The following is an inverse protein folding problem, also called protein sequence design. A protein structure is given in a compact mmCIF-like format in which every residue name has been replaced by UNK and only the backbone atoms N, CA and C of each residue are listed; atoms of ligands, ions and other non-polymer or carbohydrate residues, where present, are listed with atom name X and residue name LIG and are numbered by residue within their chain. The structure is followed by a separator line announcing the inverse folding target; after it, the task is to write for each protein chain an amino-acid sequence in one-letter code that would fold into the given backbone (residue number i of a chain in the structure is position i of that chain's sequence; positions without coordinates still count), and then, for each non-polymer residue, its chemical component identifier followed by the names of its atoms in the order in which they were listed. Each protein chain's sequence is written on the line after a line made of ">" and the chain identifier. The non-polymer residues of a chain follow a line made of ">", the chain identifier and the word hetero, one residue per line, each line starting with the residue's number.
data_IF_013237313543
#
_entry.id   IF_013237313543
#
_cell.length_a   1.000
_cell.length_b   1.000
_cell.length_c   1.000
_cell.angle_alpha   90.00
_cell.angle_beta   90.00
_cell.angle_gamma   90.00
#
_symmetry.space_group_name_H-M   'P 1'
#
loop_
_entity.id
_entity.type
_entity.pdbx_description
1 polymer ?
#
# COMPACT_ATOMS: atom_id res chain seq x y z
N UNK A 1 -41.26 16.47 34.77
CA UNK A 1 -41.25 15.82 32.82
C UNK A 1 -39.44 16.88 33.12
N UNK A 2 -39.21 16.05 32.84
CA UNK A 2 -38.25 15.36 31.75
C UNK A 2 -37.60 16.46 30.91
N UNK A 3 -36.39 16.94 31.42
CA UNK A 3 -35.55 16.57 30.04
C UNK A 3 -33.43 16.16 30.10
N UNK A 4 -33.17 15.08 30.21
CA UNK A 4 -31.71 15.16 30.25
C UNK A 4 -31.05 15.12 28.84
N UNK A 5 -30.47 16.60 28.83
CA UNK A 5 -29.09 17.12 27.64
C UNK A 5 -28.14 15.97 28.01
N UNK A 6 -27.90 15.11 27.35
CA UNK A 6 -27.06 14.23 27.08
C UNK A 6 -26.04 15.62 26.38
N UNK A 7 -24.90 16.06 26.52
CA UNK A 7 -24.24 16.78 25.40
C UNK A 7 -23.75 15.44 25.11
N UNK A 8 -24.01 15.05 23.53
CA UNK A 8 -23.14 14.15 22.12
C UNK A 8 -21.95 15.31 21.97
N UNK A 9 -20.77 15.15 22.78
CA UNK A 9 -19.85 15.74 21.65
C UNK A 9 -20.08 14.92 20.06
N UNK A 10 -19.69 15.83 19.44
CA UNK A 10 -19.78 14.97 18.08
C UNK A 10 -18.03 14.20 18.14
N UNK A 11 -18.56 13.02 17.70
CA UNK A 11 -17.32 12.17 17.59
C UNK A 11 -16.81 12.78 16.54
N UNK A 12 -15.67 13.58 16.09
CA UNK A 12 -14.65 13.67 15.20
C UNK A 12 -14.38 12.94 14.15
N UNK A 13 -15.06 12.45 13.00
CA UNK A 13 -14.85 11.54 11.98
C UNK A 13 -13.87 12.32 11.56
N UNK A 14 -12.32 11.00 11.41
CA UNK A 14 -11.06 11.54 10.89
C UNK A 14 -11.79 11.63 9.70
N UNK A 15 -11.76 13.20 9.44
CA UNK A 15 -11.68 14.14 8.34
C UNK A 15 -10.47 13.47 7.47
N UNK A 16 -11.25 12.41 6.36
CA UNK A 16 -10.25 11.68 5.20
C UNK A 16 -9.58 13.25 3.92
N UNK A 17 -8.66 13.45 4.74
CA UNK A 17 -8.15 14.87 3.71
C UNK A 17 -7.83 14.09 2.06
N UNK A 18 -8.54 14.46 1.63
CA UNK A 18 -8.44 14.03 -0.07
C UNK A 18 -7.18 12.72 -0.13
N UNK A 19 -7.45 11.84 -0.15
CA UNK A 19 -6.21 10.70 -0.73
C UNK A 19 -5.98 10.95 -2.40
N UNK A 20 -6.55 11.81 -3.22
CA UNK A 20 -6.78 11.94 -4.30
C UNK A 20 -5.60 11.91 -5.40
N UNK A 21 -4.73 11.96 -4.75
CA UNK A 21 -3.22 12.04 -5.99
C UNK A 21 -2.49 10.42 -6.37
N UNK A 22 -2.64 9.42 -5.85
CA UNK A 22 -2.35 8.07 -6.97
C UNK A 22 -3.04 7.38 -6.86
N UNK A 23 -3.11 6.52 -8.32
CA UNK A 23 -4.23 5.69 -8.80
C UNK A 23 -4.37 4.14 -7.91
N UNK A 24 -3.23 4.13 -7.07
CA UNK A 24 -2.90 3.03 -6.41
C UNK A 24 -4.03 3.16 -4.55
N UNK A 25 -4.08 4.48 -4.28
CA UNK A 25 -4.42 5.02 -3.38
C UNK A 25 -3.76 5.30 -2.09
N UNK A 26 -2.37 4.98 -2.40
CA UNK A 26 -1.24 5.02 -0.95
C UNK A 26 -0.72 6.13 -1.50
N UNK A 27 -0.59 6.80 0.29
CA UNK A 27 -0.27 8.29 0.33
C UNK A 27 1.36 8.31 -0.17
N UNK A 28 1.85 9.56 -0.14
CA UNK A 28 3.25 10.00 -0.41
C UNK A 28 4.22 9.50 0.83
N UNK A 29 4.08 9.57 1.97
CA UNK A 29 4.67 9.40 3.00
C UNK A 29 4.64 7.63 3.38
N UNK A 30 3.57 7.23 3.21
CA UNK A 30 3.45 5.60 3.06
C UNK A 30 4.29 5.13 1.48
N UNK A 31 4.50 5.48 0.63
CA UNK A 31 4.96 5.07 -0.47
C UNK A 31 6.72 4.74 -0.30
N UNK A 32 6.94 6.38 0.22
CA UNK A 32 8.44 6.34 1.06
C UNK A 32 8.65 5.47 2.00
N UNK A 33 7.92 5.19 2.73
CA UNK A 33 8.13 4.12 3.68
C UNK A 33 8.73 2.81 3.56
N UNK A 34 7.76 2.26 1.95
CA UNK A 34 7.05 1.52 1.56
C UNK A 34 8.77 1.14 0.78
N UNK A 35 9.43 1.94 -0.02
CA UNK A 35 10.76 1.71 -0.64
C UNK A 35 11.70 1.86 0.36
N UNK A 36 11.60 2.12 1.81
CA UNK A 36 12.39 2.50 2.45
C UNK A 36 12.48 0.96 3.20
N UNK A 37 11.21 0.57 3.39
CA UNK A 37 11.31 -0.72 4.16
C UNK A 37 11.60 -2.28 3.08
N UNK A 38 11.13 -1.49 1.90
CA UNK A 38 12.20 -3.25 0.53
C UNK A 38 13.65 -2.32 0.45
N UNK A 39 14.09 -1.62 1.11
CA UNK A 39 15.58 -1.51 1.02
C UNK A 39 16.18 -2.45 1.58
N UNK A 40 15.65 -3.15 2.84
CA UNK A 40 16.03 -3.77 3.67
C UNK A 40 15.95 -5.43 3.25
N UNK A 41 14.57 -5.39 2.29
CA UNK A 41 14.05 -6.69 1.83
C UNK A 41 14.67 -7.57 0.63
N UNK A 42 14.64 -6.05 -0.59
CA UNK A 42 14.71 -6.46 -1.53
C UNK A 42 16.56 -5.99 -2.00
N UNK A 43 17.17 -6.57 -3.72
CA UNK A 43 18.33 -5.84 -3.50
C UNK A 43 17.97 -4.55 -4.26
N UNK A 44 18.51 -3.68 -4.05
CA UNK A 44 18.11 -2.49 -4.68
C UNK A 44 18.96 -2.62 -5.87
N UNK A 45 17.98 -1.61 -6.76
CA UNK A 45 18.97 -1.25 -8.46
C UNK A 45 18.70 -2.70 -9.29
N UNK A 46 18.29 -3.22 -9.99
CA UNK A 46 17.65 -3.77 -11.20
C UNK A 46 16.24 -3.74 -11.88
N UNK A 47 15.10 -3.01 -11.09
CA UNK A 47 14.00 -3.00 -11.54
C UNK A 47 14.10 -2.19 -12.91
N UNK A 48 13.55 -2.94 -13.72
CA UNK A 48 13.00 -2.60 -15.71
C UNK A 48 11.75 -1.93 -14.81
N UNK A 49 11.10 -2.83 -14.95
CA UNK A 49 9.15 -2.52 -14.27
C UNK A 49 8.77 -2.47 -13.05
N UNK A 50 8.41 -1.39 -12.46
CA UNK A 50 7.84 -1.78 -10.95
C UNK A 50 6.50 -1.33 -10.77
N UNK A 51 5.25 -2.10 -10.52
CA UNK A 51 3.87 -1.55 -10.64
C UNK A 51 3.32 -2.14 -9.16
N UNK A 52 2.19 -1.66 -8.84
CA UNK A 52 1.86 -1.40 -7.47
C UNK A 52 0.32 -1.59 -7.84
N UNK A 53 -0.38 -2.37 -7.15
CA UNK A 53 -1.85 -2.79 -7.56
C UNK A 53 -2.41 -1.50 -6.99
N UNK A 54 -4.10 -1.64 -7.26
CA UNK A 54 -5.00 -0.90 -6.62
C UNK A 54 -5.01 -1.73 -5.29
N UNK A 55 -6.38 -0.80 -4.18
CA UNK A 55 -5.98 -1.15 -3.11
C UNK A 55 -6.87 -2.86 -2.42
N UNK A 56 -6.22 -3.71 -1.80
CA UNK A 56 -6.87 -4.93 -1.61
C UNK A 56 -7.76 -4.59 0.31
N UNK A 57 -8.98 -4.27 -0.15
CA UNK A 57 -9.54 -4.03 1.46
C UNK A 57 -9.57 -5.36 1.60
N UNK A 58 -8.79 -5.82 2.91
CA UNK A 58 -8.80 -7.00 3.68
C UNK A 58 -9.93 -6.61 5.03
N UNK A 59 -9.64 -5.56 5.91
CA UNK A 59 -10.68 -5.45 6.47
C UNK A 59 -11.10 -3.34 6.62
N UNK A 60 -11.83 -2.89 5.86
CA UNK A 60 -12.00 -1.75 6.21
C UNK A 60 -12.28 -0.98 7.55
N UNK A 61 -12.85 -1.82 8.56
CA UNK A 61 -13.51 -1.60 9.76
C UNK A 61 -12.31 -1.34 10.68
N UNK A 62 -11.25 -2.41 10.11
CA UNK A 62 -10.11 -2.73 11.15
C UNK A 62 -8.97 -1.45 10.78
N UNK A 63 -9.48 -0.76 9.27
CA UNK A 63 -8.00 -0.12 8.49
C UNK A 63 -7.14 -0.74 8.42
N UNK A 64 -7.22 -2.40 7.78
CA UNK A 64 -6.38 -2.96 7.18
C UNK A 64 -6.47 -3.17 5.66
N UNK A 65 -5.71 -2.53 5.00
CA UNK A 65 -5.62 -2.55 3.57
C UNK A 65 -4.16 -3.41 3.13
N UNK A 66 -4.48 -4.04 2.10
CA UNK A 66 -3.79 -4.47 1.30
C UNK A 66 -2.65 -4.45 0.19
N UNK A 67 -1.22 -4.37 -0.31
CA UNK A 67 -1.12 -3.59 -1.71
C UNK A 67 -0.36 -4.68 -2.24
N UNK A 68 0.07 -5.09 -3.23
CA UNK A 68 0.85 -5.93 -4.13
C UNK A 68 1.56 -5.30 -4.85
N UNK A 69 2.79 -5.41 -4.81
CA UNK A 69 3.86 -4.49 -6.19
C UNK A 69 4.40 -5.97 -6.80
N UNK A 70 4.47 -5.88 -8.35
CA UNK A 70 5.07 -6.62 -8.97
C UNK A 70 5.86 -5.74 -9.68
N UNK A 71 7.64 -6.69 -9.72
CA UNK A 71 8.74 -6.22 -10.00
C UNK A 71 9.56 -7.14 -11.62
N UNK A 72 9.94 -6.53 -12.38
CA UNK A 72 11.12 -7.64 -13.42
C UNK A 72 12.25 -6.56 -12.78
N UNK A 73 13.37 -7.70 -13.04
CA UNK A 73 14.92 -7.46 -13.31
C UNK A 73 15.41 -7.63 -14.26
N UNK A 74 16.34 -6.72 -14.78
CA UNK A 74 16.75 -6.97 -16.44
C UNK A 74 17.67 -8.44 -16.33
N UNK A 75 17.76 -9.36 -15.43
CA UNK A 75 18.73 -10.25 -15.15
C UNK A 75 17.23 -11.60 -15.40
N UNK A 76 16.04 -11.19 -15.06
CA UNK A 76 15.06 -11.75 -15.06
C UNK A 76 13.92 -11.23 -15.30
N UNK A 77 13.32 -11.08 -16.28
CA UNK A 77 12.05 -10.78 -17.22
C UNK A 77 10.62 -11.52 -16.40
N UNK A 78 10.58 -12.18 -15.59
CA UNK A 78 9.54 -12.85 -14.84
C UNK A 78 9.14 -11.80 -13.63
N UNK A 79 7.79 -11.50 -13.69
CA UNK A 79 7.29 -10.98 -12.48
C UNK A 79 7.20 -11.68 -11.54
N UNK A 80 8.32 -10.83 -10.17
CA UNK A 80 8.51 -11.04 -8.97
C UNK A 80 7.08 -10.20 -8.08
N UNK A 81 6.25 -10.73 -6.84
CA UNK A 81 5.23 -10.38 -6.27
C UNK A 81 5.53 -10.25 -5.32
N UNK A 82 5.54 -8.49 -4.49
CA UNK A 82 5.78 -8.46 -2.86
C UNK A 82 4.08 -7.79 -2.43
N UNK A 83 3.57 -8.90 -1.62
CA UNK A 83 2.60 -7.85 -1.06
C UNK A 83 2.82 -6.68 0.16
N UNK A 84 2.59 -6.30 0.73
CA UNK A 84 2.49 -5.17 1.37
C UNK A 84 0.88 -5.05 1.86
N UNK A 85 0.97 -5.16 3.58
CA UNK A 85 -0.20 -5.13 4.52
C UNK A 85 -0.12 -3.66 5.78
N UNK A 86 -1.33 -2.82 5.25
CA UNK A 86 -0.95 -1.65 5.77
C UNK A 86 -1.70 -1.57 7.32
N UNK A 87 -1.96 -1.09 8.54
CA UNK A 87 -2.89 -1.26 9.40
C UNK A 87 -2.36 0.05 9.98
N UNK A 88 -3.36 0.87 10.38
CA UNK A 88 -3.61 2.21 10.56
C UNK A 88 -2.70 3.10 10.10
N UNK A 89 -2.66 3.09 8.41
CA UNK A 89 -1.67 3.74 7.89
C UNK A 89 -0.17 3.13 7.91
N UNK A 90 0.14 2.46 8.92
CA UNK A 90 1.54 1.89 9.22
C UNK A 90 1.64 0.55 8.65
N UNK A 91 3.14 0.59 8.17
CA UNK A 91 3.54 -1.26 7.58
C UNK A 91 3.58 -2.42 8.72
N UNK A 92 3.00 -3.12 8.54
CA UNK A 92 2.90 -4.00 9.17
C UNK A 92 3.29 -5.72 9.00
N UNK A 93 3.38 -5.71 7.51
CA UNK A 93 3.98 -6.63 7.11
C UNK A 93 4.29 -6.53 5.31
N UNK A 94 5.07 -7.30 5.20
CA UNK A 94 6.10 -7.54 3.85
C UNK A 94 6.14 -8.68 3.33
N UNK A 95 5.99 -9.44 2.29
CA UNK A 95 5.79 -10.55 2.07
C UNK A 95 6.19 -11.25 0.86
N UNK A 96 7.18 -11.53 0.40
CA UNK A 96 7.25 -12.09 -0.96
C UNK A 96 6.24 -13.38 -1.56
N UNK A 97 5.96 -13.36 -2.55
CA UNK A 97 5.35 -14.47 -3.50
C UNK A 97 4.10 -14.99 -3.01
N UNK A 98 3.30 -13.91 -2.44
CA UNK A 98 1.67 -13.76 -1.69
C UNK A 98 0.37 -14.36 -2.77
N UNK A 99 0.03 -15.25 -2.68
CA UNK A 99 -0.55 -16.04 -3.27
C UNK A 99 -1.97 -14.70 -4.21
N UNK A 100 -2.59 -14.30 -3.26
CA UNK A 100 -3.19 -12.85 -3.45
C UNK A 100 -3.05 -11.63 -4.26
N UNK A 101 -1.76 -11.75 -4.36
CA UNK A 101 -0.88 -10.63 -5.75
C UNK A 101 -1.18 -11.54 -7.56
N UNK A 102 -0.90 -12.86 -7.16
CA UNK A 102 -1.58 -13.30 -8.64
C UNK A 102 -3.21 -13.33 -9.05
N UNK A 103 -4.06 -12.74 -8.30
CA UNK A 103 -5.26 -12.01 -8.54
C UNK A 103 -5.19 -11.40 -9.80
N UNK A 104 -5.99 -11.62 -11.03
CA UNK A 104 -5.90 -11.31 -12.44
C UNK A 104 -7.03 -9.57 -12.59
N UNK A 105 -8.11 -9.44 -11.40
CA UNK A 105 -8.63 -8.33 -10.81
C UNK A 105 -8.32 -7.33 -10.47
N UNK A 106 -6.80 -7.36 -10.25
CA UNK A 106 -5.94 -6.49 -9.57
C UNK A 106 -5.78 -5.48 -10.58
N UNK A 107 -6.03 -4.02 -10.39
CA UNK A 107 -5.36 -2.90 -11.65
C UNK A 107 -4.13 -3.26 -11.06
N UNK A 108 -2.80 -2.77 -11.93
CA UNK A 108 -1.83 -2.53 -11.43
C UNK A 108 -1.40 -1.28 -12.32
N UNK A 109 -0.74 -0.20 -11.85
CA UNK A 109 -0.45 1.23 -11.79
C UNK A 109 1.42 1.23 -11.61
N UNK A 110 2.16 2.19 -12.35
CA UNK A 110 3.49 2.10 -12.27
C UNK A 110 4.04 2.69 -10.99
N UNK A 111 5.14 2.35 -10.49
CA UNK A 111 5.57 2.21 -9.00
C UNK A 111 6.75 2.94 -9.37
N UNK A 112 7.21 4.20 -9.83
CA UNK A 112 8.75 4.19 -10.67
C UNK A 112 9.34 4.99 -9.44
N UNK A 113 9.05 5.14 -7.80
CA UNK A 113 9.64 5.27 -6.70
C UNK A 113 10.30 3.90 -6.20
N UNK A 114 9.99 2.44 -6.61
CA UNK A 114 10.80 1.74 -6.42
C UNK A 114 12.22 1.28 -7.67
N UNK A 115 11.60 2.03 -8.76
CA UNK A 115 12.41 1.69 -10.06
C UNK A 115 13.92 2.82 -9.51
N UNK A 116 13.49 3.81 -9.43
CA UNK A 116 14.40 4.80 -8.41
C UNK A 116 15.07 4.49 -7.37
N UNK A 117 14.58 3.25 -6.29
CA UNK A 117 15.57 2.78 -5.48
C UNK A 117 17.28 2.53 -5.48
N UNK A 118 17.60 3.45 -5.12
CA UNK A 118 19.21 4.11 -5.23
C UNK A 118 19.78 2.82 -3.40
N UNK A 119 20.91 2.48 -3.65
CA UNK A 119 21.63 1.78 -3.15
C UNK A 119 22.00 2.64 -1.76
#
# INVERSE_FOLDING_TARGET
>A
MLALLCWHLPVAKPRWRNPLQTPSGLLPAQRHEYVDALRGTIKPGNFVKAEISSVVLLDPEKQIYAYCTRTTERSNPNWSYIGLTLKDNMIVDLAKNVPRCHDKRLRYYDFPELRNMKY
#
